data_IF_839559554070
#
_entry.id   IF_839559554070
#
_cell.length_a   1.000
_cell.length_b   1.000
_cell.length_c   1.000
_cell.angle_alpha   90.00
_cell.angle_beta   90.00
_cell.angle_gamma   90.00
#
_symmetry.space_group_name_H-M   'P 1'
#
loop_
_entity.id
_entity.type
_entity.pdbx_description
1 polymer ?
#
# COMPACT_ATOMS: atom_id res chain seq x y z
N UNK A 1 -43.53 24.40 0.69
CA UNK A 1 -42.96 24.62 -0.47
C UNK A 1 -42.60 23.15 -1.22
N UNK A 2 -43.72 22.60 -2.19
CA UNK A 2 -43.26 21.48 -3.34
C UNK A 2 -42.38 21.77 -4.08
N UNK A 3 -41.35 21.14 -3.85
CA UNK A 3 -40.56 20.97 -5.44
C UNK A 3 -40.94 20.23 -6.26
N UNK A 4 -40.94 20.90 -7.73
CA UNK A 4 -41.72 20.97 -8.88
C UNK A 4 -41.04 19.61 -9.50
N UNK A 5 -41.24 18.97 -9.93
CA UNK A 5 -40.85 17.56 -10.92
C UNK A 5 -39.44 18.31 -11.99
N UNK A 6 -39.93 19.34 -12.56
CA UNK A 6 -38.93 19.93 -13.28
C UNK A 6 -38.07 20.58 -12.43
N UNK A 7 -38.02 21.01 -11.26
CA UNK A 7 -37.08 21.51 -10.62
C UNK A 7 -35.86 20.31 -10.29
N UNK A 8 -36.25 19.41 -9.59
CA UNK A 8 -35.55 18.06 -9.58
C UNK A 8 -35.11 17.77 -10.66
N UNK A 9 -35.68 17.85 -11.87
CA UNK A 9 -34.52 17.24 -13.23
C UNK A 9 -33.78 18.13 -13.49
N UNK A 10 -33.56 19.51 -13.27
CA UNK A 10 -32.53 20.58 -13.19
C UNK A 10 -31.41 20.54 -12.18
N UNK A 11 -31.81 20.07 -11.01
CA UNK A 11 -30.91 19.80 -10.07
C UNK A 11 -30.23 18.35 -10.30
N UNK A 12 -30.84 17.82 -10.27
CA UNK A 12 -29.85 16.36 -10.78
C UNK A 12 -28.26 15.97 -11.75
N UNK A 13 -28.70 16.75 -12.48
CA UNK A 13 -27.34 16.88 -13.18
C UNK A 13 -25.90 17.40 -12.48
N UNK A 14 -26.27 18.76 -11.85
CA UNK A 14 -25.57 19.47 -10.88
C UNK A 14 -24.98 18.45 -10.13
N UNK A 15 -25.93 17.69 -9.32
CA UNK A 15 -25.57 16.75 -8.44
C UNK A 15 -24.85 15.70 -8.61
N UNK A 16 -25.09 15.17 -9.86
CA UNK A 16 -24.28 14.16 -10.73
C UNK A 16 -23.04 14.72 -11.40
N UNK A 17 -22.47 15.96 -11.34
CA UNK A 17 -21.68 16.42 -11.53
C UNK A 17 -20.12 16.79 -10.82
N UNK A 18 -21.48 17.23 -9.61
CA UNK A 18 -20.59 17.41 -8.31
C UNK A 18 -19.98 16.18 -7.77
N UNK A 19 -20.94 15.28 -7.62
CA UNK A 19 -20.36 13.68 -7.49
C UNK A 19 -19.29 13.35 -8.33
N UNK A 20 -19.54 13.17 -9.81
CA UNK A 20 -18.93 13.09 -10.59
C UNK A 20 -17.41 13.23 -10.37
N UNK A 21 -17.31 15.13 -10.38
CA UNK A 21 -16.17 15.31 -9.57
C UNK A 21 -15.54 15.04 -8.27
N UNK A 22 -15.88 15.04 -7.53
CA UNK A 22 -15.35 14.18 -6.35
C UNK A 22 -15.14 12.54 -6.41
N UNK A 23 -15.66 11.60 -6.64
CA UNK A 23 -14.87 10.33 -7.58
C UNK A 23 -13.81 10.51 -8.34
N UNK A 24 -13.49 11.38 -9.14
CA UNK A 24 -12.61 11.75 -10.15
C UNK A 24 -11.01 11.77 -9.33
N UNK A 25 -11.91 12.90 -8.37
CA UNK A 25 -10.63 13.56 -7.46
C UNK A 25 -9.88 12.46 -6.48
N UNK A 26 -10.92 12.00 -5.71
CA UNK A 26 -10.81 10.88 -4.74
C UNK A 26 -9.86 9.52 -5.76
N UNK A 27 -10.63 9.18 -6.68
CA UNK A 27 -9.35 8.03 -7.63
C UNK A 27 -8.37 8.85 -8.44
N UNK A 28 -8.07 10.06 -8.44
CA UNK A 28 -6.85 10.41 -9.00
C UNK A 28 -5.95 10.59 -7.81
N UNK A 29 -6.41 11.58 -6.46
CA UNK A 29 -5.55 11.31 -5.73
C UNK A 29 -4.82 10.12 -4.94
N UNK A 30 -6.19 8.88 -4.69
CA UNK A 30 -5.60 7.30 -4.94
C UNK A 30 -4.41 6.82 -5.61
N UNK A 31 -4.77 7.24 -7.10
CA UNK A 31 -3.71 6.95 -8.39
C UNK A 31 -2.20 7.25 -7.74
N UNK A 32 -1.97 8.73 -7.46
CA UNK A 32 -1.13 8.96 -7.17
C UNK A 32 -0.07 8.76 -6.29
N UNK A 33 -1.18 8.63 -5.21
CA UNK A 33 -0.71 7.86 -3.81
C UNK A 33 0.36 6.38 -4.21
N UNK A 34 -0.70 5.65 -4.81
CA UNK A 34 0.16 4.51 -5.20
C UNK A 34 1.47 4.37 -5.99
N UNK A 35 1.17 5.37 -7.13
CA UNK A 35 2.14 5.86 -7.92
C UNK A 35 3.95 6.18 -6.99
N UNK A 36 3.06 6.69 -6.40
CA UNK A 36 4.52 7.25 -5.39
C UNK A 36 5.21 6.37 -4.45
N UNK A 37 4.36 5.62 -3.59
CA UNK A 37 4.48 4.05 -3.20
C UNK A 37 4.83 3.24 -3.98
N UNK A 38 4.78 3.22 -5.22
CA UNK A 38 5.46 2.11 -6.40
C UNK A 38 6.65 2.62 -6.31
N UNK A 39 7.37 3.84 -6.86
CA UNK A 39 8.47 4.26 -6.76
C UNK A 39 9.27 4.62 -5.27
N UNK A 40 8.60 4.67 -4.29
CA UNK A 40 9.14 4.55 -3.35
C UNK A 40 9.69 2.75 -2.54
N UNK A 41 8.69 1.84 -3.33
CA UNK A 41 8.97 0.38 -2.82
C UNK A 41 9.97 0.28 -3.98
N UNK A 42 10.13 1.10 -5.01
CA UNK A 42 11.38 0.04 -6.41
C UNK A 42 12.74 0.64 -5.37
N UNK A 43 12.51 1.55 -5.43
CA UNK A 43 13.44 2.46 -4.52
C UNK A 43 14.34 1.73 -2.99
N UNK A 44 13.46 1.10 -2.21
CA UNK A 44 13.85 0.47 -1.24
C UNK A 44 14.52 -0.90 -1.65
N UNK A 45 14.30 -1.26 -2.45
CA UNK A 45 14.25 -2.53 -3.07
C UNK A 45 15.50 -2.84 -3.92
N UNK A 46 15.93 -1.84 -4.64
CA UNK A 46 17.07 -1.14 -5.32
C UNK A 46 18.14 -0.73 -4.61
N UNK A 47 17.99 0.01 -3.66
CA UNK A 47 19.34 1.06 -2.73
C UNK A 47 19.64 0.62 -1.50
N UNK A 48 18.70 -0.05 -1.03
CA UNK A 48 18.79 -1.04 0.28
C UNK A 48 18.28 -2.29 1.05
N UNK A 49 17.31 -3.04 0.13
CA UNK A 49 17.02 -4.40 0.32
C UNK A 49 18.27 -5.27 -0.71
N UNK A 50 18.09 -5.32 -1.75
CA UNK A 50 19.18 -5.93 -2.49
C UNK A 50 20.09 -5.92 -2.69
N UNK A 51 21.12 -5.01 -2.07
CA UNK A 51 22.23 -4.50 -1.44
C UNK A 51 22.65 -5.51 0.15
N UNK A 52 21.57 -5.22 0.51
CA UNK A 52 21.83 -5.64 2.01
C UNK A 52 21.77 -7.14 1.92
N UNK A 53 20.92 -7.58 1.29
CA UNK A 53 20.82 -9.40 1.04
C UNK A 53 22.04 -9.73 0.69
N UNK A 54 22.64 -9.24 -0.78
CA UNK A 54 23.45 -9.85 -1.42
C UNK A 54 25.00 -9.59 -0.15
N UNK A 55 24.97 -8.80 0.05
CA UNK A 55 26.28 -8.49 1.24
C UNK A 55 26.28 -9.35 2.14
N UNK A 56 25.08 -9.78 2.71
CA UNK A 56 24.96 -10.21 3.66
C UNK A 56 25.05 -11.95 3.28
N UNK A 57 24.76 -12.40 2.38
CA UNK A 57 24.62 -13.77 1.61
C UNK A 57 25.83 -14.06 1.36
N UNK A 58 26.95 -12.76 0.84
CA UNK A 58 28.51 -12.67 0.75
C UNK A 58 29.05 -13.35 1.71
N UNK A 59 28.60 -12.44 3.29
CA UNK A 59 28.78 -12.40 4.17
C UNK A 59 29.16 -14.01 4.84
N UNK A 60 27.64 -14.45 4.38
CA UNK A 60 27.49 -16.15 5.33
C UNK A 60 28.47 -16.80 4.19
N UNK A 61 29.09 -16.84 2.94
CA UNK A 61 29.44 -18.21 2.44
C UNK A 61 30.80 -17.63 2.60
N UNK A 62 31.47 -16.31 3.12
CA UNK A 62 32.77 -16.19 3.52
C UNK A 62 32.99 -16.91 5.00
N UNK A 63 32.07 -17.44 5.47
CA UNK A 63 32.63 -18.22 7.19
C UNK A 63 33.56 -19.14 7.60
N UNK A 64 33.98 -19.88 6.19
CA UNK A 64 35.32 -20.78 6.09
C UNK A 64 36.51 -19.86 6.08
N UNK A 65 36.62 -18.28 5.76
CA UNK A 65 37.58 -17.68 5.80
C UNK A 65 37.52 -16.38 6.34
N UNK A 66 37.70 -16.79 7.85
CA UNK A 66 37.60 -15.22 9.30
C UNK A 66 37.86 -13.84 8.44
N UNK A 67 39.26 -14.13 8.41
CA UNK A 67 39.88 -12.47 7.88
C UNK A 67 38.89 -12.06 6.64
N UNK A 68 38.51 -12.11 5.97
CA UNK A 68 37.72 -12.00 4.67
C UNK A 68 36.70 -12.06 5.43
N UNK A 69 35.68 -12.54 6.30
CA UNK A 69 34.69 -12.16 6.93
C UNK A 69 34.67 -11.25 7.58
N UNK A 70 35.65 -11.35 8.27
CA UNK A 70 35.59 -9.50 9.58
C UNK A 70 35.85 -8.55 8.13
N UNK A 71 36.61 -8.36 7.12
CA UNK A 71 36.78 -7.19 6.32
C UNK A 71 35.28 -7.34 5.80
N UNK A 72 34.34 -7.80 4.95
CA UNK A 72 32.97 -7.95 4.78
C UNK A 72 32.34 -7.24 5.97
N UNK A 73 32.17 -7.99 6.62
CA UNK A 73 31.55 -7.64 7.93
C UNK A 73 31.87 -5.84 8.66
N UNK A 74 32.76 -5.34 8.71
CA UNK A 74 33.55 -4.21 8.25
C UNK A 74 32.84 -2.77 7.39
N UNK A 75 33.04 -3.60 6.45
CA UNK A 75 32.29 -3.00 5.07
C UNK A 75 30.89 -2.75 5.01
N UNK A 76 30.57 -4.19 5.69
CA UNK A 76 28.97 -3.58 5.33
C UNK A 76 28.31 -3.54 6.78
N UNK A 77 29.05 -3.01 7.82
CA UNK A 77 28.54 -1.96 8.96
C UNK A 77 28.65 -0.72 8.41
N UNK A 78 29.94 -0.59 8.20
CA UNK A 78 30.26 1.49 7.55
C UNK A 78 29.47 1.78 6.38
N UNK A 79 29.37 0.69 5.81
CA UNK A 79 28.08 1.28 4.69
C UNK A 79 26.47 1.32 4.51
N UNK A 80 26.41 0.97 6.05
CA UNK A 80 24.48 1.26 6.63
C UNK A 80 24.81 2.01 7.94
N UNK A 81 25.84 2.14 8.57
CA UNK A 81 25.83 3.49 9.64
C UNK A 81 26.35 4.60 9.47
N UNK A 82 26.81 4.94 8.08
CA UNK A 82 27.10 5.99 8.32
C UNK A 82 25.84 7.44 7.73
N UNK A 83 26.08 8.28 8.02
CA UNK A 83 25.18 9.45 8.07
C UNK A 83 24.60 9.48 6.44
N UNK A 84 24.75 8.79 5.66
CA UNK A 84 24.13 9.16 4.26
C UNK A 84 23.82 8.05 4.14
N UNK A 85 23.47 7.29 4.99
CA UNK A 85 22.94 5.12 4.54
C UNK A 85 21.58 5.49 4.08
N UNK A 86 21.47 4.54 3.43
CA UNK A 86 20.06 4.60 2.72
C UNK A 86 19.30 3.99 3.41
N UNK A 87 19.71 3.01 4.91
CA UNK A 87 18.51 3.24 6.11
C UNK A 87 17.49 3.99 6.23
N UNK A 88 17.82 4.98 7.05
CA UNK A 88 18.04 6.90 7.38
C UNK A 88 16.46 7.26 6.51
N UNK A 89 16.94 7.32 5.06
CA UNK A 89 15.78 8.03 4.25
C UNK A 89 14.77 7.15 3.83
N UNK A 90 14.97 6.02 3.79
CA UNK A 90 13.78 4.82 3.00
C UNK A 90 13.94 3.58 3.70
N UNK A 91 14.34 3.24 4.92
CA UNK A 91 14.12 2.10 5.49
C UNK A 91 12.75 1.78 6.35
N UNK A 92 12.13 0.35 6.39
CA UNK A 92 11.36 0.16 7.30
C UNK A 92 11.62 -0.23 8.64
N UNK A 93 11.04 0.68 9.85
CA UNK A 93 11.03 0.89 11.15
C UNK A 93 12.07 -0.47 11.76
N UNK A 94 11.44 -1.65 11.57
CA UNK A 94 11.88 -3.26 11.52
C UNK A 94 13.24 -3.47 11.15
N UNK A 95 13.62 -2.90 10.40
CA UNK A 95 14.95 -3.36 9.56
C UNK A 95 15.65 -2.64 9.88
N UNK A 96 15.93 -1.04 10.24
CA UNK A 96 16.06 -0.48 10.84
C UNK A 96 16.91 -0.95 12.63
N UNK A 97 15.91 -1.71 13.02
CA UNK A 97 15.84 -1.83 14.48
C UNK A 97 16.71 -3.17 14.79
N UNK A 98 16.47 -3.85 13.63
CA UNK A 98 17.43 -5.21 13.61
C UNK A 98 18.80 -4.54 12.88
N UNK A 99 18.99 -3.65 12.17
CA UNK A 99 20.49 -3.23 11.96
C UNK A 99 21.15 -2.64 12.80
N UNK A 100 20.29 -1.77 14.07
CA UNK A 100 20.96 -1.16 15.41
C UNK A 100 21.24 -2.27 16.09
N UNK A 101 20.56 -3.39 16.66
CA UNK A 101 21.32 -4.61 17.04
C UNK A 101 22.16 -5.18 16.80
N UNK A 102 22.36 -5.32 15.06
CA UNK A 102 23.25 -6.42 14.44
C UNK A 102 24.75 -4.60 14.46
N UNK A 103 24.49 -3.75 14.65
CA UNK A 103 25.89 -2.78 14.99
C UNK A 103 25.89 -2.59 16.43
N UNK A 104 25.35 -2.45 17.43
CA UNK A 104 25.96 -2.54 18.61
C UNK A 104 26.25 -4.10 18.95
N UNK A 105 26.08 -5.29 18.71
CA UNK A 105 26.42 -6.67 18.47
C UNK A 105 27.80 -6.42 17.79
N UNK A 106 28.09 -5.95 16.91
CA UNK A 106 29.39 -5.76 15.97
C UNK A 106 30.05 -5.09 16.41
N UNK A 107 29.82 -4.11 18.01
CA UNK A 107 31.09 -2.99 18.28
C UNK A 107 31.27 -3.74 19.39
N UNK A 108 29.93 -4.74 20.44
CA UNK A 108 30.64 -5.30 21.46
C UNK A 108 31.42 -6.46 21.36
N UNK A 109 31.50 -7.38 19.91
CA UNK A 109 32.73 -8.59 19.37
C UNK A 109 33.65 -7.74 18.81
N UNK A 110 34.04 -6.34 18.66
CA UNK A 110 35.38 -5.64 18.14
C UNK A 110 36.46 -5.36 19.20
N UNK A 111 35.39 -4.91 20.43
CA UNK A 111 35.42 -4.68 21.76
C UNK A 111 36.11 -5.84 22.73
N UNK A 112 35.15 -6.75 22.23
CA UNK A 112 35.67 -8.00 23.63
C UNK A 112 35.07 -9.34 22.55
N UNK A 113 36.18 -9.86 21.46
CA UNK A 113 35.98 -10.95 20.52
C UNK A 113 36.29 -12.32 21.23
N UNK A 114 34.91 -12.22 22.41
CA UNK A 114 34.83 -13.74 22.89
C UNK A 114 33.97 -14.40 21.83
N UNK A 115 33.96 -16.00 22.14
CA UNK A 115 33.27 -16.75 21.38
C UNK A 115 31.69 -16.65 21.96
N UNK A 116 30.93 -16.47 22.85
CA UNK A 116 29.72 -15.68 23.30
C UNK A 116 29.36 -14.21 22.29
N UNK A 117 30.14 -13.38 22.07
CA UNK A 117 30.04 -12.47 21.37
C UNK A 117 29.62 -12.32 20.33
N UNK A 118 30.63 -13.38 19.55
CA UNK A 118 30.63 -13.75 18.12
C UNK A 118 28.84 -14.88 17.47
N UNK A 119 28.56 -15.35 18.58
CA UNK A 119 27.64 -16.30 18.61
C UNK A 119 26.26 -15.07 18.74
N UNK A 120 26.36 -14.12 19.61
CA UNK A 120 25.58 -12.81 19.38
C UNK A 120 25.54 -12.34 18.22
N UNK A 121 26.60 -12.06 17.63
CA UNK A 121 26.65 -11.09 16.06
C UNK A 121 26.13 -11.54 15.26
N UNK A 122 26.37 -13.19 14.94
CA UNK A 122 25.55 -14.32 14.02
C UNK A 122 23.97 -13.99 14.35
N UNK A 123 23.53 -14.36 15.34
CA UNK A 123 22.49 -14.25 16.23
C UNK A 123 21.40 -13.47 15.40
N UNK A 124 22.42 -11.93 15.17
CA UNK A 124 21.47 -10.54 14.95
C UNK A 124 21.60 -10.41 13.47
N UNK A 125 22.82 -11.45 12.97
CA UNK A 125 23.14 -10.97 11.66
C UNK A 125 21.69 -11.99 10.57
N UNK A 126 21.58 -13.36 11.43
CA UNK A 126 20.59 -14.22 11.04
C UNK A 126 19.08 -13.72 10.83
N UNK A 127 18.80 -12.81 11.85
CA UNK A 127 17.72 -12.11 12.29
C UNK A 127 17.29 -11.27 11.17
N UNK A 128 18.93 -10.08 11.22
CA UNK A 128 18.58 -8.92 10.17
C UNK A 128 18.30 -9.77 8.63
N UNK A 129 18.86 -11.10 8.28
CA UNK A 129 18.98 -11.53 7.01
C UNK A 129 17.33 -11.93 6.99
N UNK A 130 16.85 -12.60 7.67
CA UNK A 130 15.61 -13.34 7.88
C UNK A 130 14.54 -11.68 7.43
N UNK A 131 14.88 -10.60 7.96
CA UNK A 131 13.50 -9.82 7.70
C UNK A 131 13.57 -8.83 6.33
N UNK A 132 15.16 -8.73 6.16
CA UNK A 132 15.34 -8.49 5.06
C UNK A 132 14.57 -9.08 3.63
N UNK A 133 15.23 -10.46 3.73
CA UNK A 133 14.58 -11.61 2.65
C UNK A 133 13.29 -11.82 2.51
N UNK A 134 12.18 -11.57 4.19
CA UNK A 134 10.89 -11.65 3.80
C UNK A 134 10.23 -10.19 3.25
N UNK A 135 10.98 -9.36 3.68
CA UNK A 135 10.41 -7.90 3.30
C UNK A 135 10.67 -7.58 1.96
N UNK A 136 11.84 -8.03 1.50
CA UNK A 136 12.03 -8.06 -0.25
C UNK A 136 11.35 -9.03 -0.69
N UNK A 137 10.50 -10.38 -0.24
CA UNK A 137 9.64 -10.95 -1.06
C UNK A 137 8.08 -9.98 -1.28
N UNK A 138 7.85 -9.85 0.55
CA UNK A 138 6.55 -9.13 -0.08
C UNK A 138 6.45 -7.51 -1.00
N UNK A 139 7.77 -6.89 -1.02
CA UNK A 139 7.76 -5.74 -2.06
C UNK A 139 8.08 -6.36 -3.79
N UNK A 140 8.21 -7.89 -3.59
CA UNK A 140 8.55 -8.21 -5.09
C UNK A 140 6.93 -8.56 -4.83
N UNK A 141 6.60 -8.92 -4.57
CA UNK A 141 4.87 -9.31 -5.02
C UNK A 141 4.09 -8.21 -5.06
N UNK A 142 4.14 -7.07 -4.40
CA UNK A 142 3.61 -6.06 -4.32
C UNK A 142 4.03 -5.01 -6.01
N UNK A 143 4.97 -5.38 -6.25
CA UNK A 143 5.39 -4.60 -7.43
C UNK A 143 5.07 -5.42 -8.09
N UNK A 144 5.23 -7.20 -8.55
CA UNK A 144 5.11 -7.67 -9.42
C UNK A 144 3.47 -7.80 -10.01
N UNK A 145 2.97 -7.76 -8.92
CA UNK A 145 0.79 -7.84 -8.83
C UNK A 145 1.10 -6.21 -9.67
N UNK A 146 1.53 -5.38 -9.57
CA UNK A 146 1.42 -3.90 -10.10
C UNK A 146 1.79 -4.07 -11.62
N UNK A 147 3.47 -4.73 -11.74
CA UNK A 147 4.16 -5.07 -12.99
C UNK A 147 3.18 -5.54 -14.27
N UNK A 148 2.88 -6.92 -13.58
CA UNK A 148 2.01 -8.02 -14.26
C UNK A 148 0.87 -7.44 -15.27
N UNK A 149 0.14 -6.54 -14.28
CA UNK A 149 -1.01 -5.50 -15.07
C UNK A 149 -0.35 -4.49 -16.16
N UNK A 150 0.56 -4.04 -16.05
CA UNK A 150 1.49 -3.30 -16.73
C UNK A 150 1.85 -3.92 -17.85
N UNK A 151 2.85 -4.80 -17.47
CA UNK A 151 3.07 -5.32 -18.13
C UNK A 151 2.70 -6.59 -19.87
N UNK A 152 1.22 -6.73 -18.77
CA UNK A 152 -0.08 -7.75 -19.86
C UNK A 152 0.07 -6.72 -20.63
N UNK A 153 -0.24 -5.77 -20.46
CA UNK A 153 -0.61 -4.34 -21.33
C UNK A 153 0.35 -3.77 -22.29
N UNK A 154 1.54 -3.88 -22.21
CA UNK A 154 1.93 -3.20 -23.14
C UNK A 154 2.76 -4.14 -23.75
N UNK A 155 2.28 -5.54 -23.57
CA UNK A 155 2.68 -6.51 -24.52
C UNK A 155 1.62 -6.48 -25.64
N UNK A 156 0.17 -5.79 -25.40
CA UNK A 156 -0.62 -5.33 -26.87
C UNK A 156 -0.29 -4.74 -27.56
N UNK A 157 -1.13 -4.49 -28.54
CA UNK A 157 -0.50 -3.77 -29.52
C UNK A 157 -0.99 -2.27 -28.81
N UNK A 158 -0.55 -0.86 -29.47
CA UNK A 158 -0.77 0.61 -28.66
C UNK A 158 -2.19 0.86 -28.66
N UNK A 159 -2.85 0.36 -29.28
CA UNK A 159 -4.52 0.66 -29.67
C UNK A 159 -5.72 0.12 -28.56
N UNK A 160 -4.95 -1.50 -28.04
CA UNK A 160 -5.84 -2.44 -26.95
C UNK A 160 -5.17 -1.89 -26.11
N UNK A 161 -3.97 -1.22 -25.65
CA UNK A 161 -3.40 -0.51 -24.54
C UNK A 161 -4.18 0.85 -24.09
N UNK A 162 -4.67 1.68 -24.92
CA UNK A 162 -5.52 2.93 -24.73
C UNK A 162 -6.64 2.15 -24.40
N UNK A 163 -7.34 1.69 -25.06
CA UNK A 163 -8.74 0.69 -24.71
C UNK A 163 -8.92 0.04 -23.77
N UNK A 164 -7.68 -0.63 -22.94
CA UNK A 164 -7.75 -1.20 -21.83
C UNK A 164 -7.72 -0.15 -20.49
N UNK A 165 -6.61 0.68 -21.05
CA UNK A 165 -6.70 2.03 -19.35
C UNK A 165 -8.33 2.64 -19.86
N UNK A 166 -8.43 2.82 -20.63
CA UNK A 166 -9.81 3.50 -20.96
C UNK A 166 -11.02 2.49 -19.93
N UNK A 167 -10.93 1.24 -20.62
CA UNK A 167 -11.92 0.14 -19.53
C UNK A 167 -11.09 0.55 -18.37
N UNK A 168 -10.22 0.45 -17.61
CA UNK A 168 -10.02 0.54 -16.26
C UNK A 168 -10.36 2.10 -15.73
N UNK A 169 -10.78 3.15 -16.35
CA UNK A 169 -11.25 4.28 -15.97
C UNK A 169 -12.90 3.93 -15.78
N UNK A 170 -13.18 3.75 -16.89
CA UNK A 170 -14.70 2.89 -16.81
C UNK A 170 -15.12 2.06 -15.56
N UNK A 171 -14.58 1.10 -15.83
CA UNK A 171 -14.37 0.22 -14.28
C UNK A 171 -14.63 0.87 -12.87
N UNK A 172 -13.18 1.90 -12.84
CA UNK A 172 -13.52 2.56 -11.52
C UNK A 172 -14.53 3.53 -11.38
N UNK A 173 -14.82 4.23 -12.57
CA UNK A 173 -16.30 5.28 -12.41
C UNK A 173 -17.12 4.11 -12.13
N UNK A 174 -17.95 2.95 -12.49
CA UNK A 174 -18.74 2.04 -12.55
C UNK A 174 -18.53 1.55 -11.07
N UNK A 175 -17.62 0.81 -10.60
CA UNK A 175 -17.23 0.65 -9.00
C UNK A 175 -17.30 1.71 -8.08
N UNK A 176 -17.33 2.95 -7.73
CA UNK A 176 -18.39 4.14 -7.66
C UNK A 176 -19.17 4.35 -7.56
N UNK A 177 -20.31 4.19 -9.01
CA UNK A 177 -21.94 4.87 -9.20
C UNK A 177 -22.32 3.38 -8.56
N UNK A 178 -21.75 2.12 -8.63
CA UNK A 178 -22.59 1.15 -8.08
C UNK A 178 -22.27 1.31 -6.53
N UNK A 179 -21.31 1.76 -5.86
CA UNK A 179 -21.17 2.01 -4.52
C UNK A 179 -22.40 2.88 -3.91
N UNK A 180 -22.83 4.27 -4.71
CA UNK A 180 -23.70 5.08 -4.47
C UNK A 180 -24.85 4.61 -4.48
N UNK A 181 -25.28 3.57 -5.37
CA UNK A 181 -26.61 2.96 -5.76
C UNK A 181 -26.97 1.96 -5.01
N UNK A 182 -26.13 1.49 -4.53
CA UNK A 182 -26.42 0.80 -3.46
C UNK A 182 -26.44 1.44 -1.96
N UNK A 183 -25.46 2.45 -1.77
CA UNK A 183 -25.92 3.66 -0.85
C UNK A 183 -27.06 3.78 -0.96
N UNK A 184 -27.97 4.54 -1.87
CA UNK A 184 -29.31 5.13 -2.06
C UNK A 184 -29.93 3.71 -2.06
N UNK A 185 -29.96 2.53 -2.24
CA UNK A 185 -30.72 1.61 -2.32
C UNK A 185 -31.06 1.25 -0.76
N UNK A 186 -30.27 0.95 0.05
CA UNK A 186 -29.63 0.64 1.09
C UNK A 186 -30.86 1.83 2.33
N UNK A 187 -30.65 3.47 2.06
CA UNK A 187 -31.20 4.04 2.75
C UNK A 187 -32.70 4.52 2.06
N UNK A 188 -33.42 3.83 1.04
CA UNK A 188 -34.69 4.00 0.37
C UNK A 188 -35.26 2.79 1.47
N UNK A 189 -34.59 1.36 1.29
CA UNK A 189 -35.04 0.30 2.54
C UNK A 189 -35.24 0.71 3.40
N UNK A 190 -34.27 1.85 4.32
CA UNK A 190 -34.76 2.11 5.66
C UNK A 190 -35.45 2.90 5.45
N UNK A 191 -36.29 3.28 4.85
CA UNK A 191 -37.20 4.61 4.68
C UNK A 191 -38.06 3.94 4.51
N UNK A 192 -38.24 2.75 3.90
CA UNK A 192 -39.24 2.05 3.72
C UNK A 192 -39.72 1.37 4.93
N UNK A 193 -38.78 0.72 5.93
CA UNK A 193 -38.53 -0.32 6.90
C UNK A 193 -38.97 0.65 7.82
N UNK A 194 -39.21 2.08 8.17
CA UNK A 194 -39.82 2.83 9.22
C UNK A 194 -40.91 3.54 9.04
N UNK A 195 -41.36 3.41 7.63
CA UNK A 195 -42.89 3.75 6.81
C UNK A 195 -43.68 2.64 7.88
N UNK A 196 -43.20 1.25 7.49
CA UNK A 196 -44.00 0.31 7.94
C UNK A 196 -44.40 0.43 9.47
N UNK A 197 -43.36 0.67 10.20
CA UNK A 197 -43.20 1.13 11.61
C UNK A 197 -44.04 2.41 12.12
N UNK A 198 -44.47 3.31 11.09
CA UNK A 198 -44.87 4.24 11.34
C UNK A 198 -46.43 4.36 10.87
N UNK A 199 -47.06 3.29 10.22
CA UNK A 199 -48.55 3.36 9.59
C UNK A 199 -48.70 4.24 9.23
N UNK A 200 -47.47 4.77 8.17
CA UNK A 200 -47.47 6.15 7.38
C UNK A 200 -47.95 5.51 5.73
N UNK A 201 -49.11 5.91 5.06
CA UNK A 201 -49.70 5.29 3.71
C UNK A 201 -48.30 5.54 2.76
N UNK A 202 -47.31 6.43 2.53
CA UNK A 202 -46.83 7.30 1.75
C UNK A 202 -46.03 6.50 0.77
N UNK A 203 -45.78 5.15 0.76
CA UNK A 203 -45.03 4.24 0.51
C UNK A 203 -45.78 3.25 -0.51
N UNK A 204 -46.40 3.74 -2.05
CA UNK A 204 -46.64 2.45 -2.32
C UNK A 204 -45.90 1.25 -2.86
N UNK A 205 -46.53 0.36 -3.19
CA UNK A 205 -46.00 -1.01 -3.54
C UNK A 205 -45.21 -1.39 -4.63
N UNK A 206 -45.52 -0.73 -5.66
CA UNK A 206 -45.10 0.01 -6.82
C UNK A 206 -43.79 0.56 -6.81
N UNK A 207 -43.52 1.09 -5.98
CA UNK A 207 -42.32 1.81 -5.64
C UNK A 207 -41.31 1.41 -5.16
N UNK A 208 -41.50 0.66 -4.20
CA UNK A 208 -41.18 -0.16 -3.52
C UNK A 208 -40.26 -1.78 -5.04
N UNK A 209 -41.37 -2.26 -5.27
CA UNK A 209 -40.82 -3.42 -6.38
C UNK A 209 -39.49 -2.64 -7.69
N UNK A 210 -40.17 -0.93 -8.11
CA UNK A 210 -39.63 -0.60 -9.24
C UNK A 210 -38.02 0.02 -8.69
N UNK A 211 -37.95 -0.14 -7.01
CA UNK A 211 -36.62 0.73 -6.30
C UNK A 211 -35.66 -1.04 -6.54
N UNK A 212 -36.11 -2.02 -6.19
CA UNK A 212 -35.74 -3.35 -5.83
C UNK A 212 -35.33 -4.17 -7.08
N UNK A 213 -36.21 -3.84 -7.95
CA UNK A 213 -35.52 -4.35 -9.72
C UNK A 213 -35.00 -3.52 -10.49
N UNK A 214 -34.87 -2.06 -9.67
CA UNK A 214 -33.72 -1.08 -10.16
C UNK A 214 -32.13 -1.81 -9.30
N UNK A 215 -32.08 -1.95 -8.28
CA UNK A 215 -30.86 -2.16 -7.61
C UNK A 215 -30.26 -3.62 -7.83
N UNK A 216 -31.08 -4.72 -8.38
CA UNK A 216 -31.07 -6.15 -8.73
C UNK A 216 -30.08 -5.40 -9.60
N UNK A 217 -31.10 -5.15 -10.82
CA UNK A 217 -30.17 -4.72 -11.91
C UNK A 217 -29.06 -4.07 -12.80
N UNK A 218 -28.62 -2.86 -11.07
CA UNK A 218 -27.28 -2.56 -11.12
C UNK A 218 -26.12 -3.48 -10.61
N UNK A 219 -26.68 -4.23 -10.09
CA UNK A 219 -26.13 -5.32 -9.08
C UNK A 219 -25.41 -6.31 -10.39
N UNK A 220 -26.59 -6.59 -11.25
CA UNK A 220 -26.15 -7.58 -12.26
C UNK A 220 -25.22 -6.91 -13.58
N UNK A 221 -25.64 -5.75 -13.99
CA UNK A 221 -24.60 -4.51 -14.28
C UNK A 221 -23.11 -5.13 -13.86
N UNK A 222 -22.70 -4.74 -12.37
CA UNK A 222 -21.88 -4.37 -11.76
C UNK A 222 -21.00 -5.95 -12.06
N UNK A 223 -21.71 -6.83 -11.65
CA UNK A 223 -21.33 -8.63 -11.81
C UNK A 223 -20.81 -8.90 -13.43
N UNK A 224 -21.46 -8.31 -13.89
CA UNK A 224 -20.91 -8.27 -15.61
C UNK A 224 -19.45 -7.66 -15.74
N UNK A 225 -19.86 -6.17 -15.73
CA UNK A 225 -18.32 -5.78 -15.89
C UNK A 225 -17.25 -6.00 -14.66
N UNK A 226 -17.32 -6.85 -13.68
CA UNK A 226 -16.63 -7.51 -12.96
C UNK A 226 -16.20 -8.73 -13.73
N UNK A 227 -16.92 -9.34 -14.31
CA UNK A 227 -16.56 -10.74 -14.94
C UNK A 227 -15.63 -10.08 -16.85
N UNK A 228 -16.61 -9.31 -16.91
CA UNK A 228 -15.63 -8.78 -17.93
C UNK A 228 -14.33 -7.80 -17.97
N UNK A 229 -14.26 -7.21 -16.77
CA UNK A 229 -12.82 -6.78 -16.33
C UNK A 229 -11.51 -8.10 -16.19
N UNK A 230 -11.94 -9.33 -15.48
CA UNK A 230 -11.82 -10.16 -15.24
C UNK A 230 -11.21 -11.06 -16.09
N UNK A 231 -11.99 -11.10 -17.66
CA UNK A 231 -11.53 -11.84 -18.47
C UNK A 231 -10.91 -11.18 -19.52
N UNK A 232 -11.52 -9.66 -20.00
CA UNK A 232 -10.17 -9.21 -21.17
C UNK A 232 -9.13 -8.76 -20.59
N UNK A 233 -9.03 -7.83 -19.12
CA UNK A 233 -8.01 -6.65 -18.96
C UNK A 233 -7.15 -7.61 -17.88
N UNK A 234 -7.77 -8.54 -16.63
CA UNK A 234 -6.98 -8.53 -15.50
C UNK A 234 -7.03 -7.63 -14.79
N UNK A 235 -7.64 -6.47 -14.78
CA UNK A 235 -7.17 -5.31 -13.68
C UNK A 235 -7.85 -5.58 -12.79
N UNK A 236 -6.89 -6.21 -11.63
CA UNK A 236 -6.84 -5.90 -9.78
C UNK A 236 -6.94 -4.83 -9.16
N UNK A 237 -7.87 -4.23 -9.00
CA UNK A 237 -7.93 -2.61 -7.97
C UNK A 237 -7.21 -3.13 -7.13
N UNK A 238 -5.89 -2.91 -6.78
CA UNK A 238 -4.73 -3.80 -6.08
C UNK A 238 -5.62 -3.74 -4.91
N UNK A 239 -5.15 -5.26 -3.96
CA UNK A 239 -5.51 -5.14 -2.81
C UNK A 239 -5.42 -4.42 -1.91
N UNK A 240 -6.62 -3.59 -1.39
CA UNK A 240 -6.69 -2.10 -0.67
C UNK A 240 -5.99 -2.49 0.92
N UNK A 241 -6.27 -4.64 0.90
CA UNK A 241 -6.14 -4.97 2.41
C UNK A 241 -4.61 -5.43 2.76
N UNK A 242 -3.97 -5.21 1.61
CA UNK A 242 -2.20 -4.95 1.36
C UNK A 242 -1.56 -3.72 1.46
N UNK A 243 -2.35 -3.25 0.83
CA UNK A 243 -1.27 -1.46 0.62
C UNK A 243 -1.93 -0.73 1.82
N UNK A 244 -3.30 -0.79 2.12
CA UNK A 244 -4.01 -0.17 3.96
C UNK A 244 -3.06 -0.58 4.59
N UNK A 245 -2.59 -2.09 4.79
CA UNK A 245 -1.74 -2.69 5.94
C UNK A 245 -0.63 -1.99 5.57
N UNK A 246 0.13 -1.92 4.76
CA UNK A 246 1.75 -1.22 4.86
C UNK A 246 1.80 -0.09 4.73
N UNK A 247 0.61 1.12 4.26
CA UNK A 247 0.83 2.60 4.36
C UNK A 247 0.13 2.42 5.51
N UNK A 248 -1.06 1.91 6.32
CA UNK A 248 -1.04 2.14 7.82
C UNK A 248 0.32 1.76 9.10
N UNK A 249 1.31 0.87 8.52
CA UNK A 249 2.24 0.62 8.98
C UNK A 249 3.75 1.79 8.89
N UNK A 250 3.90 2.64 7.17
CA UNK A 250 4.28 3.31 7.11
C UNK A 250 4.21 4.66 8.04
N UNK A 251 2.53 4.73 7.75
CA UNK A 251 2.25 6.25 8.90
C UNK A 251 2.19 5.72 10.45
N UNK A 252 2.16 4.77 11.03
CA UNK A 252 2.78 4.25 12.35
C UNK A 252 4.21 4.77 12.54
N UNK A 253 5.24 3.95 11.46
CA UNK A 253 6.45 4.02 11.69
C UNK A 253 7.23 5.48 11.81
N UNK A 254 6.07 6.09 10.57
CA UNK A 254 6.73 7.43 10.56
C UNK A 254 6.44 8.41 11.78
N UNK A 255 4.99 8.27 12.14
CA UNK A 255 4.73 8.78 13.57
C UNK A 255 5.57 8.26 14.90
N UNK A 256 6.39 7.24 15.05
CA UNK A 256 7.02 6.87 15.81
C UNK A 256 8.60 7.14 15.68
N UNK A 257 9.05 7.38 14.93
CA UNK A 257 9.94 8.32 14.09
C UNK A 257 10.06 9.41 14.24
N UNK A 258 8.89 10.25 14.38
CA UNK A 258 8.88 11.32 14.30
C UNK A 258 8.88 11.82 16.14
N UNK A 259 8.26 10.58 17.12
CA UNK A 259 8.16 10.73 17.89
C UNK A 259 9.36 10.38 18.70
N UNK A 260 10.01 9.56 18.42
CA UNK A 260 11.54 8.73 19.01
C UNK A 260 12.97 9.81 18.02
N UNK A 261 12.56 10.74 17.15
CA UNK A 261 13.72 11.51 16.40
C UNK A 261 13.47 12.67 16.22
N UNK A 262 12.67 13.25 17.69
CA UNK A 262 13.60 13.89 18.11
C UNK A 262 14.97 13.52 19.25
N UNK A 263 15.95 13.41 18.46
CA UNK A 263 17.10 12.93 19.00
C UNK A 263 16.96 13.86 20.27
N UNK A 264 17.57 13.07 21.61
CA UNK A 264 17.73 14.47 22.57
C UNK A 264 19.00 14.95 22.21
N UNK A 265 19.09 16.08 22.25
CA UNK A 265 20.69 16.87 21.88
C UNK A 265 21.62 15.87 22.80
N UNK A 266 22.48 15.42 22.19
CA UNK A 266 23.77 15.25 23.23
C UNK A 266 24.44 16.90 23.44
N UNK A 267 24.16 17.09 24.43
CA UNK A 267 24.85 17.99 25.18
C UNK A 267 26.35 17.55 25.08
N UNK A 268 26.64 17.97 24.62
CA UNK A 268 28.24 17.63 25.11
C UNK A 268 29.19 18.77 25.95
N UNK A 269 29.04 18.33 26.95
CA UNK A 269 29.32 18.65 28.15
C UNK A 269 30.87 18.51 28.20
N UNK A 270 31.48 19.53 27.79
CA UNK A 270 32.60 19.75 27.75
C UNK A 270 34.05 19.36 28.59
N UNK A 271 34.91 18.98 28.36
CA UNK A 271 36.03 18.86 29.29
C UNK A 271 36.41 20.28 29.79
N UNK A 272 36.15 20.52 31.22
CA UNK A 272 37.66 21.31 31.58
C UNK A 272 37.98 20.33 32.82
#
# INVERSE_FOLDING_TARGET
>A
MELNLKDLLLILPSILLICGWGVTYFSNRKQKQNEIFLLKVNYEIKEILAPMYQEIQDIRNLISHRKSMNRALDKFQKKFSGAYSPLYTGSNSKIFICFQDFDQRYIQYKEDPCEDNHNYLWVSIDYLYSQVKSRLKEYRRISNSNHEWFLKINSFNPLIAVLADFFRLVYVTLNGLTLIALGVSLCSLIAVGLSYLGNDPIITPTILSSILLSSILVIFFWLFFFWLNKTLVGYQTGSNKEFGKLTSYTSKDIKYVREKGNIPEYHSQGND
#
